data_IF_716990680390
#
_entry.id   IF_716990680390
#
_cell.length_a   1.000
_cell.length_b   1.000
_cell.length_c   1.000
_cell.angle_alpha   90.00
_cell.angle_beta   90.00
_cell.angle_gamma   90.00
#
_symmetry.space_group_name_H-M   'P 1'
#
loop_
_entity.id
_entity.type
_entity.pdbx_description
1 polymer ?
#
# COMPACT_ATOMS: atom_id res chain seq x y z
N UNK A 1 -65.82 -59.57 -10.39
CA UNK A 1 -66.00 -57.83 -9.81
C UNK A 1 -64.81 -57.87 -8.61
N UNK A 2 -64.79 -56.64 -8.49
CA UNK A 2 -63.56 -55.98 -7.20
C UNK A 2 -62.20 -56.96 -7.39
N UNK A 3 -61.11 -56.23 -8.03
CA UNK A 3 -60.34 -55.45 -7.33
C UNK A 3 -59.57 -55.47 -5.70
N UNK A 4 -58.86 -55.60 -5.78
CA UNK A 4 -57.58 -55.41 -4.93
C UNK A 4 -56.29 -55.44 -5.02
N UNK A 5 -55.70 -54.63 -5.83
CA UNK A 5 -54.88 -52.98 -5.19
C UNK A 5 -53.30 -54.22 -4.84
N UNK A 6 -52.28 -53.56 -5.15
CA UNK A 6 -51.19 -53.62 -5.23
C UNK A 6 -50.78 -52.74 -3.64
N UNK A 7 -50.41 -53.85 -3.24
CA UNK A 7 -49.31 -52.88 -1.55
C UNK A 7 -48.22 -52.90 -2.51
N UNK A 8 -47.62 -52.34 -2.59
CA UNK A 8 -46.44 -51.93 -3.22
C UNK A 8 -45.77 -51.25 -1.55
N UNK A 9 -44.75 -52.21 -1.37
CA UNK A 9 -44.33 -51.34 -0.13
C UNK A 9 -42.84 -51.23 -0.89
N UNK A 10 -42.94 -49.43 -0.90
CA UNK A 10 -41.70 -49.02 -1.18
C UNK A 10 -40.91 -48.43 -0.51
N UNK A 11 -39.65 -49.20 0.27
CA UNK A 11 -38.70 -49.37 1.41
C UNK A 11 -37.77 -47.74 0.60
N UNK A 12 -38.24 -46.80 1.04
CA UNK A 12 -37.42 -45.66 0.36
C UNK A 12 -36.06 -45.14 1.31
N UNK A 13 -35.20 -45.92 1.61
CA UNK A 13 -34.26 -45.16 2.23
C UNK A 13 -33.90 -44.14 1.88
N UNK A 14 -34.28 -43.05 3.32
CA UNK A 14 -33.56 -41.39 3.69
C UNK A 14 -32.61 -41.43 3.88
N UNK A 15 -31.65 -41.52 2.81
CA UNK A 15 -30.24 -41.13 2.80
C UNK A 15 -29.83 -39.62 3.34
N UNK A 16 -30.09 -38.64 4.64
CA UNK A 16 -29.63 -38.10 4.93
C UNK A 16 -28.27 -37.93 5.01
N UNK A 17 -27.63 -36.65 4.12
CA UNK A 17 -26.66 -36.11 4.79
C UNK A 17 -25.42 -36.24 3.87
N UNK A 18 -24.78 -35.31 2.98
CA UNK A 18 -23.38 -34.71 2.95
C UNK A 18 -23.24 -33.92 2.30
N UNK A 19 -23.88 -33.00 2.27
CA UNK A 19 -23.73 -31.71 1.57
C UNK A 19 -23.12 -30.28 2.48
N UNK A 20 -21.79 -30.81 3.43
CA UNK A 20 -21.13 -29.98 4.27
C UNK A 20 -19.77 -30.09 3.52
N UNK A 21 -19.57 -29.97 2.30
CA UNK A 21 -18.47 -28.99 1.62
C UNK A 21 -18.75 -27.17 1.57
N UNK A 22 -18.55 -26.80 3.12
CA UNK A 22 -18.48 -25.19 3.72
C UNK A 22 -17.23 -24.81 3.18
N UNK A 23 -17.05 -24.75 1.49
CA UNK A 23 -16.18 -23.73 1.47
C UNK A 23 -15.75 -22.93 2.38
N UNK A 24 -14.82 -23.26 3.29
CA UNK A 24 -13.85 -22.72 4.60
C UNK A 24 -13.75 -21.45 3.40
N UNK A 25 -14.43 -19.92 3.26
CA UNK A 25 -13.54 -19.09 2.49
C UNK A 25 -12.75 -18.55 3.57
N UNK A 26 -11.30 -19.16 3.68
CA UNK A 26 -9.92 -18.58 4.18
C UNK A 26 -10.29 -16.77 4.45
N UNK A 27 -10.44 -16.56 5.98
CA UNK A 27 -10.48 -14.83 5.86
C UNK A 27 -9.42 -14.29 5.32
N UNK A 28 -9.65 -13.71 4.24
CA UNK A 28 -8.71 -13.25 3.41
C UNK A 28 -7.78 -11.83 4.44
N UNK A 29 -6.18 -12.22 4.29
CA UNK A 29 -5.73 -11.54 5.22
C UNK A 29 -5.01 -10.39 4.62
N UNK A 30 -6.72 -9.68 4.69
CA UNK A 30 -6.13 -8.13 3.90
C UNK A 30 -6.83 -7.26 5.09
N UNK A 31 -5.98 -6.34 5.44
CA UNK A 31 -6.72 -5.35 6.60
C UNK A 31 -7.97 -4.68 6.31
N UNK A 32 -8.81 -4.80 7.03
CA UNK A 32 -10.50 -3.98 6.78
C UNK A 32 -10.40 -2.74 6.69
N UNK A 33 -10.12 -1.92 5.29
CA UNK A 33 -10.29 -0.83 5.17
C UNK A 33 -12.17 -0.73 5.29
N UNK A 34 -12.21 0.46 6.50
CA UNK A 34 -13.57 0.55 6.51
C UNK A 34 -14.53 1.63 4.90
N UNK A 35 -15.22 0.72 5.10
CA UNK A 35 -15.70 0.63 3.32
C UNK A 35 -14.92 0.38 2.23
N UNK A 36 -13.87 -0.22 2.32
CA UNK A 36 -13.39 -0.54 1.31
C UNK A 36 -13.75 -1.96 1.09
N UNK A 37 -13.41 -2.54 -0.49
CA UNK A 37 -13.82 -3.40 -1.03
C UNK A 37 -12.42 -3.83 -2.49
N UNK A 38 -11.68 -4.57 -1.72
CA UNK A 38 -10.33 -5.22 -2.77
C UNK A 38 -10.64 -4.82 -4.34
N UNK A 39 -11.55 -6.12 -5.02
CA UNK A 39 -11.85 -6.19 -5.98
C UNK A 39 -12.80 -5.02 -6.71
N UNK A 40 -13.08 -4.32 -6.43
CA UNK A 40 -13.53 -2.95 -6.62
C UNK A 40 -12.44 -2.26 -6.84
N UNK A 41 -11.50 -2.28 -5.72
CA UNK A 41 -10.60 -1.15 -6.07
C UNK A 41 -9.57 -1.39 -7.19
N UNK A 42 -9.05 -2.98 -7.47
CA UNK A 42 -8.73 -3.57 -8.03
C UNK A 42 -9.47 -2.83 -10.01
N UNK A 43 -10.83 -3.20 -9.76
CA UNK A 43 -11.05 -2.39 -11.22
C UNK A 43 -10.85 -0.78 -11.44
N UNK A 44 -11.21 -0.06 -10.29
CA UNK A 44 -10.96 1.30 -10.31
C UNK A 44 -9.49 1.09 -10.67
N UNK A 45 -8.45 0.51 -10.68
CA UNK A 45 -7.04 0.89 -10.72
C UNK A 45 -6.71 0.47 -11.81
N UNK A 46 -7.45 -0.01 -12.22
CA UNK A 46 -7.65 -0.19 -14.10
C UNK A 46 -8.43 1.17 -14.81
N UNK A 47 -9.52 1.40 -14.07
CA UNK A 47 -10.13 2.28 -14.94
C UNK A 47 -9.94 3.76 -15.03
N UNK A 48 -8.74 4.10 -13.75
CA UNK A 48 -7.93 5.13 -13.47
C UNK A 48 -6.84 5.10 -14.30
N UNK A 49 -6.68 4.45 -14.67
CA UNK A 49 -4.96 4.21 -15.60
C UNK A 49 -4.04 4.36 -14.32
N UNK A 50 -3.69 3.59 -13.23
CA UNK A 50 -2.92 4.02 -12.39
C UNK A 50 -1.96 3.05 -12.86
N UNK A 51 -2.18 1.97 -13.72
CA UNK A 51 -0.93 0.92 -14.39
C UNK A 51 -0.14 1.67 -15.49
N UNK A 52 -0.40 2.53 -15.98
CA UNK A 52 0.43 3.53 -17.18
C UNK A 52 1.51 4.06 -16.34
N UNK A 53 1.58 4.24 -15.13
CA UNK A 53 3.13 4.62 -14.10
C UNK A 53 3.46 3.96 -13.09
N UNK A 54 2.89 2.99 -12.94
CA UNK A 54 2.72 1.76 -11.69
C UNK A 54 2.56 0.62 -12.17
N UNK A 55 3.55 -0.50 -12.18
CA UNK A 55 3.79 -1.76 -11.84
C UNK A 55 2.68 -2.11 -10.79
N UNK A 56 1.50 -3.14 -11.00
CA UNK A 56 0.64 -3.28 -9.85
C UNK A 56 0.21 -4.90 -10.04
N UNK A 57 0.34 -5.77 -9.02
CA UNK A 57 0.06 -6.95 -9.38
C UNK A 57 -1.24 -7.39 -9.15
N UNK A 58 -1.78 -8.56 -10.14
CA UNK A 58 -3.62 -8.50 -10.08
C UNK A 58 -4.22 -7.79 -10.90
N UNK A 59 -3.39 -6.59 -11.20
CA UNK A 59 -3.87 -5.45 -12.40
C UNK A 59 -3.57 -5.64 -13.67
N UNK A 60 -4.14 -6.04 -14.23
CA UNK A 60 -3.93 -6.37 -15.82
C UNK A 60 -3.07 -5.18 -16.74
N UNK A 61 -2.44 -5.37 -17.07
CA UNK A 61 -1.60 -3.70 -18.08
C UNK A 61 -1.00 -2.92 -17.15
N UNK A 62 -0.81 -3.16 -15.63
CA UNK A 62 -0.19 -2.70 -14.89
C UNK A 62 1.22 -2.88 -15.02
N UNK A 63 1.93 -2.37 -15.78
CA UNK A 63 3.64 -2.42 -16.07
C UNK A 63 3.84 -1.45 -16.05
N UNK A 64 3.78 0.04 -15.74
CA UNK A 64 4.22 0.92 -15.69
C UNK A 64 5.40 1.44 -14.61
N UNK A 65 6.77 2.19 -15.08
CA UNK A 65 7.93 2.30 -14.48
C UNK A 65 8.12 3.50 -14.18
N UNK A 66 6.91 4.64 -14.51
CA UNK A 66 7.75 6.11 -14.01
C UNK A 66 7.69 6.28 -12.76
N UNK A 67 6.05 5.59 -12.10
CA UNK A 67 6.18 5.77 -10.39
C UNK A 67 6.59 4.24 -9.92
N UNK A 68 7.25 4.08 -8.45
CA UNK A 68 7.42 2.76 -8.13
C UNK A 68 6.54 1.81 -8.22
N UNK A 69 7.55 1.10 -7.73
CA UNK A 69 6.46 -0.78 -7.95
C UNK A 69 5.63 -0.58 -6.79
N UNK A 70 4.47 -0.92 -7.00
CA UNK A 70 3.05 -1.62 -5.86
C UNK A 70 2.78 -3.10 -5.55
N UNK A 71 4.28 -3.96 -5.88
CA UNK A 71 3.79 -5.52 -6.21
C UNK A 71 4.04 -5.77 -4.57
N UNK A 72 4.33 -5.14 -3.15
CA UNK A 72 4.32 -5.37 -2.45
C UNK A 72 3.97 -4.08 -1.37
N UNK A 73 3.10 -3.70 -1.85
CA UNK A 73 2.59 -2.53 -0.95
C UNK A 73 2.20 -2.32 0.61
N UNK A 74 1.99 -3.18 1.00
CA UNK A 74 1.37 -3.63 2.21
C UNK A 74 2.43 -3.43 3.10
N UNK A 75 3.58 -3.79 2.23
CA UNK A 75 5.21 -4.07 3.52
C UNK A 75 5.90 -2.89 3.13
N UNK A 76 5.00 -1.48 2.32
CA UNK A 76 5.69 0.04 2.54
C UNK A 76 5.30 0.72 3.84
N UNK A 77 6.52 1.03 4.29
CA UNK A 77 6.21 1.66 5.39
C UNK A 77 6.19 3.15 5.19
N UNK A 78 6.51 3.84 3.94
CA UNK A 78 6.32 5.11 3.86
C UNK A 78 5.18 4.96 2.03
N UNK A 79 4.25 5.99 2.36
CA UNK A 79 3.80 6.28 0.97
C UNK A 79 4.68 7.89 0.67
N UNK A 80 4.78 7.09 -0.81
CA UNK A 80 5.65 8.83 -1.49
C UNK A 80 7.14 8.61 -1.02
N UNK A 81 7.45 7.92 -0.24
CA UNK A 81 8.91 8.42 0.33
C UNK A 81 8.65 9.23 1.45
N UNK A 82 7.93 9.89 2.19
CA UNK A 82 7.79 10.59 3.34
C UNK A 82 6.81 10.76 4.30
N UNK A 83 5.43 10.11 3.77
CA UNK A 83 4.78 9.87 4.81
C UNK A 83 4.31 8.37 5.69
N UNK A 84 3.68 8.55 7.00
CA UNK A 84 3.74 7.31 7.25
C UNK A 84 2.47 6.90 6.85
N UNK A 85 2.83 5.16 6.01
CA UNK A 85 1.68 4.63 5.29
C UNK A 85 0.58 3.95 5.82
N UNK A 86 -0.26 5.32 6.09
CA UNK A 86 -1.60 4.48 6.98
C UNK A 86 -2.59 4.80 6.15
N UNK A 87 -4.05 4.14 6.19
CA UNK A 87 -4.64 3.84 5.37
C UNK A 87 -5.51 5.75 5.59
N UNK A 88 -5.49 6.20 6.10
CA UNK A 88 -6.11 7.64 6.17
C UNK A 88 -5.00 8.60 4.85
N UNK A 89 -3.65 8.16 5.62
CA UNK A 89 -3.22 8.92 4.51
C UNK A 89 -2.42 9.09 3.00
N UNK A 90 -3.00 7.35 2.99
CA UNK A 90 -2.94 6.79 1.55
C UNK A 90 -4.12 7.64 0.53
N UNK A 91 -5.54 7.46 1.42
CA UNK A 91 -6.86 7.89 0.73
C UNK A 91 -6.45 9.01 0.34
N UNK A 92 -6.22 9.91 1.65
CA UNK A 92 -5.87 11.12 1.04
C UNK A 92 -4.86 12.07 -0.07
N UNK A 93 -4.26 10.48 -0.03
CA UNK A 93 -3.11 11.07 -1.15
C UNK A 93 -3.48 10.48 -3.01
N UNK A 94 -4.41 9.37 -2.56
CA UNK A 94 -4.97 8.94 -4.02
C UNK A 94 -6.14 9.84 -4.68
N UNK A 95 -6.99 10.76 -3.30
CA UNK A 95 -7.62 12.02 -3.74
C UNK A 95 -7.07 13.01 -4.64
N UNK A 96 -5.90 13.40 -3.83
CA UNK A 96 -5.23 15.06 -4.18
C UNK A 96 -3.71 14.52 -3.79
N UNK A 97 -2.62 14.14 -4.61
CA UNK A 97 -1.57 14.20 -4.28
C UNK A 97 -0.90 15.46 -4.74
N UNK A 98 -1.34 16.19 -5.53
CA UNK A 98 -0.65 17.95 -5.52
C UNK A 98 -0.86 18.92 -4.48
N UNK A 99 -1.84 18.44 -3.48
CA UNK A 99 -2.22 19.23 -2.57
C UNK A 99 -1.44 18.92 -1.05
N UNK A 100 -0.94 17.21 -1.60
CA UNK A 100 -0.11 17.19 -0.40
C UNK A 100 1.16 17.09 -0.51
N UNK A 101 2.12 17.21 -1.73
CA UNK A 101 3.02 17.66 -2.43
C UNK A 101 3.02 18.02 -3.68
N UNK A 102 3.47 19.36 -3.62
CA UNK A 102 3.01 19.97 -4.77
C UNK A 102 3.97 19.66 -6.28
N UNK A 103 5.40 19.39 -5.87
CA UNK A 103 6.55 19.07 -6.78
C UNK A 103 6.09 17.07 -7.32
N UNK A 104 5.08 16.54 -6.86
CA UNK A 104 4.51 14.99 -7.02
C UNK A 104 4.76 15.39 -8.69
N UNK A 105 5.25 14.18 -8.71
CA UNK A 105 4.78 13.57 -10.51
C UNK A 105 3.75 12.62 -10.71
N UNK A 106 2.80 12.09 -9.27
CA UNK A 106 1.74 12.11 -9.58
C UNK A 106 0.29 12.82 -9.61
N UNK A 107 -0.56 12.63 -10.77
CA UNK A 107 -1.25 14.16 -10.45
C UNK A 107 -2.95 13.23 -10.20
N UNK A 108 -3.60 14.32 -9.96
CA UNK A 108 -4.51 14.22 -9.22
C UNK A 108 -5.72 13.48 -10.33
N UNK A 109 -6.44 12.41 -9.72
CA UNK A 109 -7.13 11.78 -10.49
C UNK A 109 -8.49 11.46 -10.73
N UNK A 110 -9.29 12.40 -9.96
CA UNK A 110 -10.24 12.63 -9.31
C UNK A 110 -11.16 11.79 -9.38
N UNK A 111 -10.31 10.65 -8.03
CA UNK A 111 -10.60 9.54 -7.31
C UNK A 111 -11.27 10.35 -6.23
N UNK A 112 -12.84 10.07 -5.93
CA UNK A 112 -13.48 10.04 -4.29
C UNK A 112 -13.03 9.54 -3.18
N UNK A 113 -13.57 10.05 -2.50
CA UNK A 113 -12.47 9.00 -0.89
C UNK A 113 -13.29 7.70 -1.09
N UNK A 114 -15.01 7.49 -1.29
CA UNK A 114 -15.43 6.05 -1.37
C UNK A 114 -14.27 5.19 -2.00
N UNK A 115 -14.31 5.65 -3.77
CA UNK A 115 -13.19 4.97 -4.13
C UNK A 115 -12.04 4.29 -4.18
N UNK A 116 -11.35 5.99 -3.38
CA UNK A 116 -10.30 5.62 -2.50
C UNK A 116 -9.90 4.94 -1.68
N UNK A 117 -10.92 4.56 -0.88
CA UNK A 117 -11.09 3.73 0.01
C UNK A 117 -10.94 1.97 -0.71
N UNK A 118 -11.47 1.60 -1.99
CA UNK A 118 -11.65 0.51 -2.69
C UNK A 118 -9.95 0.56 -2.63
N UNK A 119 -9.49 1.08 -3.80
CA UNK A 119 -8.40 1.07 -4.46
C UNK A 119 -7.29 0.92 -2.99
N UNK A 120 -7.34 1.96 -1.91
CA UNK A 120 -6.55 0.87 -0.61
C UNK A 120 -6.65 0.20 -0.43
N UNK A 121 -8.28 -0.67 -0.21
CA UNK A 121 -8.08 -2.21 0.41
C UNK A 121 -7.33 -2.82 -0.66
N UNK A 122 -7.33 -2.97 -1.58
CA UNK A 122 -6.23 -3.52 -3.04
C UNK A 122 -5.33 -3.30 -2.60
N UNK A 123 -4.81 -2.11 -2.61
CA UNK A 123 -3.05 -2.04 -2.43
C UNK A 123 -2.46 -2.55 -1.33
N UNK A 124 -3.78 -2.47 0.05
CA UNK A 124 -2.99 -3.47 1.11
C UNK A 124 -3.52 -5.15 1.27
N UNK A 125 -4.10 -5.38 0.09
CA UNK A 125 -3.83 -6.67 -0.13
C UNK A 125 -2.61 -7.42 -0.70
N UNK A 126 -1.84 -6.49 -1.40
CA UNK A 126 -0.94 -6.88 -2.26
C UNK A 126 0.53 -6.97 -1.12
N UNK A 127 1.03 -7.74 -1.38
CA UNK A 127 2.84 -8.45 -0.46
C UNK A 127 2.65 -9.24 0.47
N UNK A 128 1.07 -9.70 1.02
CA UNK A 128 1.17 -10.82 2.15
C UNK A 128 1.09 -11.75 1.94
N UNK A 129 1.55 -12.38 2.89
CA UNK A 129 1.72 -14.03 3.28
C UNK A 129 1.03 -14.12 4.64
N UNK A 130 1.17 -12.84 5.47
CA UNK A 130 0.61 -12.88 7.02
C UNK A 130 0.45 -10.99 7.15
N UNK A 131 -0.21 -10.62 8.00
CA UNK A 131 -1.20 -9.30 7.96
C UNK A 131 -0.73 -9.03 9.75
N UNK A 132 0.24 -7.70 9.43
CA UNK A 132 0.72 -6.75 10.49
C UNK A 132 -0.74 -5.83 10.79
N UNK A 133 -1.41 -5.86 11.45
CA UNK A 133 -2.45 -5.34 12.29
C UNK A 133 -1.67 -3.84 12.57
N UNK A 134 -1.93 -2.89 12.49
CA UNK A 134 -1.43 -1.81 12.82
C UNK A 134 -2.59 -0.73 14.07
N UNK A 135 -2.13 -1.16 15.26
CA UNK A 135 -2.79 -0.87 16.64
C UNK A 135 -3.51 0.99 16.12
N UNK A 136 -4.11 0.70 17.39
CA UNK A 136 -4.62 2.67 17.04
C UNK A 136 -3.48 3.50 17.72
N UNK A 137 -3.04 4.74 17.14
CA UNK A 137 -1.35 5.28 17.54
C UNK A 137 -1.78 5.46 18.91
N UNK A 138 -0.58 5.12 19.65
CA UNK A 138 -0.28 5.78 21.21
C UNK A 138 -0.48 7.23 20.69
N UNK A 139 -0.98 7.93 21.83
CA UNK A 139 -0.35 9.26 21.88
C UNK A 139 1.21 9.83 21.28
N UNK A 140 1.72 10.14 20.83
CA UNK A 140 3.18 11.19 20.88
C UNK A 140 3.30 11.03 22.45
N UNK A 141 4.68 10.79 22.81
CA UNK A 141 5.04 11.13 24.14
C UNK A 141 5.92 12.64 23.52
N UNK A 142 4.83 13.48 23.56
CA UNK A 142 5.31 14.91 23.40
C UNK A 142 6.14 15.42 24.72
N UNK A 143 6.98 15.81 25.16
CA UNK A 143 7.97 16.63 25.86
C UNK A 143 6.47 17.03 26.56
N UNK A 144 6.25 15.97 27.59
CA UNK A 144 5.55 16.58 28.98
C UNK A 144 6.32 17.10 30.12
N UNK A 145 6.25 18.29 30.81
CA UNK A 145 7.41 18.15 31.73
C UNK A 145 7.71 17.22 32.75
N UNK A 146 8.95 16.41 32.62
CA UNK A 146 8.96 15.24 33.68
C UNK A 146 9.49 13.70 32.39
N UNK A 147 9.25 14.42 31.67
CA UNK A 147 10.26 12.90 30.36
C UNK A 147 11.06 12.99 30.45
N UNK A 148 11.81 11.89 30.76
CA UNK A 148 13.31 11.80 31.12
C UNK A 148 13.70 11.09 29.33
N UNK A 149 14.75 11.59 29.33
CA UNK A 149 15.47 11.10 27.84
C UNK A 149 15.94 9.58 27.81
N UNK A 150 15.21 9.15 27.05
CA UNK A 150 16.11 7.74 27.13
C UNK A 150 17.43 8.31 26.01
N UNK A 151 18.60 7.64 26.80
CA UNK A 151 19.97 7.44 27.01
C UNK A 151 20.00 6.25 25.53
N UNK A 152 19.84 6.12 24.47
CA UNK A 152 19.82 5.10 23.10
C UNK A 152 21.53 4.69 24.20
N UNK A 153 21.80 3.68 24.06
CA UNK A 153 23.08 2.86 24.64
C UNK A 153 23.69 2.78 22.84
N UNK A 154 24.86 3.23 22.89
CA UNK A 154 25.95 3.49 21.41
C UNK A 154 25.82 4.46 20.93
N UNK A 155 25.62 6.17 21.06
CA UNK A 155 26.25 7.02 20.48
C UNK A 155 27.33 7.81 21.88
N UNK A 156 28.25 7.60 21.80
CA UNK A 156 29.87 7.52 22.52
C UNK A 156 30.89 7.48 21.36
N UNK A 157 30.86 8.85 20.82
CA UNK A 157 32.63 9.14 20.05
C UNK A 157 31.72 9.51 18.49
N UNK A 158 31.79 11.09 18.30
CA UNK A 158 33.00 12.24 18.63
C UNK A 158 33.33 13.09 18.14
N UNK A 159 32.97 14.37 19.60
CA UNK A 159 32.90 15.55 19.01
C UNK A 159 34.57 16.08 18.76
N UNK A 160 34.85 16.58 17.74
CA UNK A 160 36.36 17.84 17.12
C UNK A 160 36.56 17.35 15.86
N UNK A 161 36.23 18.16 14.98
CA UNK A 161 37.06 18.58 13.48
C UNK A 161 35.93 19.56 12.89
N UNK A 162 36.20 20.77 13.01
CA UNK A 162 35.41 21.42 11.56
C UNK A 162 36.74 21.42 10.76
N UNK A 163 36.04 20.78 9.65
CA UNK A 163 36.58 21.32 8.46
C UNK A 163 35.13 21.98 7.20
N UNK A 164 35.39 23.02 7.02
CA UNK A 164 34.34 23.60 6.37
C UNK A 164 34.28 22.50 4.69
N UNK A 165 33.60 22.10 4.58
CA UNK A 165 32.78 21.79 3.26
C UNK A 165 32.40 23.17 2.42
N UNK A 166 33.54 23.95 2.00
CA UNK A 166 33.11 24.97 1.10
C UNK A 166 34.18 24.55 -0.11
N UNK A 167 34.36 23.58 -0.75
CA UNK A 167 35.19 23.61 -2.03
C UNK A 167 33.83 24.68 -3.43
N UNK A 168 34.49 25.68 -3.42
CA UNK A 168 34.32 26.71 -4.10
C UNK A 168 34.37 26.37 -5.54
N UNK A 169 34.03 26.38 -6.75
CA UNK A 169 34.36 25.94 -7.81
C UNK A 169 35.24 27.14 -8.46
N UNK A 170 36.46 26.39 -8.98
CA UNK A 170 37.59 26.99 -9.53
C UNK A 170 37.23 26.91 -11.13
N UNK A 171 37.22 27.82 -12.32
CA UNK A 171 36.96 27.76 -13.73
C UNK A 171 38.44 27.37 -14.70
N UNK A 172 38.27 26.34 -15.24
CA UNK A 172 39.90 26.48 -15.59
C UNK A 172 39.70 27.56 -16.62
N UNK A 173 40.85 28.12 -16.67
CA UNK A 173 41.52 29.04 -17.17
C UNK A 173 42.82 28.51 -17.91
N UNK A 174 42.33 27.95 -19.11
CA UNK A 174 43.46 27.90 -20.28
C UNK A 174 43.70 28.88 -20.83
N UNK A 175 44.71 29.58 -20.69
CA UNK A 175 45.10 30.61 -21.89
C UNK A 175 46.57 30.45 -21.63
N UNK A 176 47.33 30.14 -22.10
CA UNK A 176 48.61 30.60 -22.96
C UNK A 176 48.98 30.33 -24.22
N UNK A 177 48.60 31.41 -25.06
CA UNK A 177 49.42 32.44 -25.21
C UNK A 177 50.38 32.10 -26.85
N UNK A 178 50.11 32.14 -27.61
CA UNK A 178 51.03 32.18 -28.69
C UNK A 178 52.07 32.67 -29.00
N UNK A 179 52.94 32.69 -29.60
CA UNK A 179 54.30 33.13 -30.44
C UNK A 179 54.24 32.95 -32.09
N UNK A 180 54.00 33.06 -33.13
CA UNK A 180 54.63 34.11 -33.55
C UNK A 180 55.41 33.50 -34.96
N UNK A 181 54.78 34.16 -36.05
CA UNK A 181 55.90 34.01 -37.34
C UNK A 181 54.92 34.26 -38.36
#
# INVERSE_FOLDING_TARGET
MIRHALARLLFVPAIAGLAACSDSQEPSSTLPIAGGEPETGRALIQAYGCGTCHTIDGVRGARGKVGPQLVDYAQQHLLAGFLPNTPRNLIAWLMDPVAIKPQTGMPSQGVTEAEARHIAAYLYSLGRDEVQVYPDDPPLPLRGPGARVIEFPGLTGSSAGTDPRTRRIIPNQDTSQGSGS
#
